data_IF_116485871955
#
_entry.id   IF_116485871955
#
_cell.length_a   1.000
_cell.length_b   1.000
_cell.length_c   1.000
_cell.angle_alpha   90.00
_cell.angle_beta   90.00
_cell.angle_gamma   90.00
#
_symmetry.space_group_name_H-M   'P 1'
#
loop_
_entity.id
_entity.type
_entity.pdbx_description
1 polymer ?
#
# COMPACT_ATOMS: atom_id res chain seq x y z
N UNK A 1 7.64 15.40 -61.36
CA UNK A 1 6.81 14.39 -61.01
C UNK A 1 7.60 14.44 -59.34
N UNK A 2 6.78 14.68 -58.16
CA UNK A 2 7.13 14.84 -57.05
C UNK A 2 7.37 13.45 -56.79
N UNK A 3 8.31 12.57 -55.86
CA UNK A 3 8.68 11.61 -55.31
C UNK A 3 9.68 12.09 -53.79
N UNK A 4 9.66 13.15 -53.50
CA UNK A 4 10.02 13.54 -52.51
C UNK A 4 9.00 13.46 -51.02
N UNK A 5 8.33 13.25 -51.20
CA UNK A 5 7.10 13.65 -50.41
C UNK A 5 7.17 12.11 -49.22
N UNK A 6 7.30 11.12 -49.78
CA UNK A 6 7.35 9.68 -49.00
C UNK A 6 8.65 9.14 -48.30
N UNK A 7 9.64 10.16 -48.11
CA UNK A 7 10.44 9.83 -46.73
C UNK A 7 10.31 10.44 -45.74
N UNK A 8 9.59 11.15 -45.24
CA UNK A 8 8.92 11.61 -44.28
C UNK A 8 8.08 11.12 -43.21
N UNK A 9 7.35 9.60 -43.64
CA UNK A 9 6.36 8.91 -42.78
C UNK A 9 6.95 7.95 -42.40
N UNK A 10 8.34 7.46 -42.77
CA UNK A 10 9.34 6.39 -42.03
C UNK A 10 10.04 6.53 -40.81
N UNK A 11 9.32 8.02 -40.57
CA UNK A 11 10.52 8.19 -39.01
C UNK A 11 9.48 8.55 -38.18
N UNK A 12 8.75 8.44 -37.82
CA UNK A 12 7.51 8.94 -36.95
C UNK A 12 6.86 7.50 -35.87
N UNK A 13 7.32 6.43 -36.38
CA UNK A 13 6.89 5.42 -35.79
C UNK A 13 7.54 4.69 -35.00
N UNK A 14 8.93 5.14 -34.62
CA UNK A 14 9.60 4.45 -33.70
C UNK A 14 9.37 5.34 -32.51
N UNK A 15 9.15 7.12 -32.43
CA UNK A 15 9.53 7.71 -31.65
C UNK A 15 8.12 7.40 -30.64
N UNK A 16 6.75 7.08 -30.83
CA UNK A 16 5.58 7.06 -29.79
C UNK A 16 5.73 5.31 -29.12
N UNK A 17 6.57 4.79 -29.30
CA UNK A 17 6.59 3.47 -28.83
C UNK A 17 7.85 3.21 -28.00
N UNK A 18 8.82 4.40 -27.67
CA UNK A 18 9.85 4.64 -26.48
C UNK A 18 9.39 5.67 -25.46
N UNK A 19 7.93 5.49 -25.46
CA UNK A 19 7.45 6.94 -24.10
C UNK A 19 6.57 5.76 -23.10
N UNK A 20 6.28 4.82 -23.59
CA UNK A 20 5.52 3.83 -22.60
C UNK A 20 6.34 2.67 -21.63
N UNK A 21 7.60 2.72 -21.39
CA UNK A 21 8.50 1.58 -21.16
C UNK A 21 9.56 2.50 -20.10
N UNK A 22 9.13 3.61 -19.52
CA UNK A 22 10.13 4.51 -18.72
C UNK A 22 9.01 4.55 -17.11
N UNK A 23 9.17 4.35 -16.34
CA UNK A 23 8.60 4.48 -15.01
C UNK A 23 7.43 3.47 -14.47
N UNK A 24 6.75 2.53 -14.77
CA UNK A 24 5.87 1.41 -14.50
C UNK A 24 6.17 0.84 -12.70
N UNK A 25 7.20 0.99 -13.01
CA UNK A 25 8.52 0.33 -11.32
C UNK A 25 8.12 1.36 -10.14
N UNK A 26 8.20 2.60 -10.57
CA UNK A 26 8.03 3.25 -9.02
C UNK A 26 6.73 3.76 -8.79
N UNK A 27 5.89 3.76 -9.69
CA UNK A 27 4.48 3.95 -8.82
C UNK A 27 4.12 3.09 -8.29
N UNK A 28 4.39 1.86 -8.57
CA UNK A 28 3.62 0.51 -8.01
C UNK A 28 4.33 0.42 -6.70
N UNK A 29 5.79 0.64 -6.32
CA UNK A 29 6.20 0.77 -4.94
C UNK A 29 5.76 1.75 -4.60
N UNK A 30 5.41 2.89 -5.03
CA UNK A 30 5.15 4.52 -4.12
C UNK A 30 3.18 4.17 -3.63
N UNK A 31 2.80 3.37 -4.48
CA UNK A 31 1.35 2.84 -3.77
C UNK A 31 1.45 2.14 -3.16
N UNK A 32 2.32 0.69 -2.61
CA UNK A 32 2.63 0.10 -1.77
C UNK A 32 2.84 0.78 -0.68
N UNK A 33 3.74 1.35 -0.57
CA UNK A 33 4.57 2.20 0.27
C UNK A 33 3.22 3.40 1.42
N UNK A 34 2.53 3.63 0.44
CA UNK A 34 1.60 4.57 0.91
C UNK A 34 0.29 3.81 1.61
N UNK A 35 -0.13 2.67 1.45
CA UNK A 35 -0.72 1.59 1.82
C UNK A 35 -0.36 1.09 2.88
N UNK A 36 1.19 0.56 3.10
CA UNK A 36 1.85 0.32 3.83
C UNK A 36 1.80 1.26 5.27
N UNK A 37 2.32 2.68 4.98
CA UNK A 37 2.09 3.45 6.21
C UNK A 37 0.57 4.13 6.61
N UNK A 38 -0.10 4.16 5.72
CA UNK A 38 -1.77 3.95 6.13
C UNK A 38 -1.93 2.76 6.79
N UNK A 39 -1.56 1.65 7.34
CA UNK A 39 -2.30 0.21 7.78
C UNK A 39 -1.40 0.53 9.05
N UNK A 40 -0.17 0.83 8.82
CA UNK A 40 0.57 1.27 10.34
C UNK A 40 0.17 2.44 11.27
N UNK A 41 -0.30 3.63 10.82
CA UNK A 41 -0.87 4.89 11.42
C UNK A 41 -2.43 3.76 11.87
N UNK A 42 -3.13 2.93 11.12
CA UNK A 42 -4.27 2.25 11.29
C UNK A 42 -4.21 1.66 12.75
N UNK A 43 -3.08 0.98 12.88
CA UNK A 43 -2.75 0.08 14.22
C UNK A 43 -2.53 0.79 14.89
N UNK A 44 -1.39 2.19 14.68
CA UNK A 44 -0.78 2.78 16.15
C UNK A 44 -2.40 4.00 16.28
N UNK A 45 -3.38 4.29 15.42
CA UNK A 45 -4.47 5.07 16.03
C UNK A 45 -5.44 4.09 16.40
N UNK A 46 -5.70 2.68 16.29
CA UNK A 46 -6.86 1.72 16.91
C UNK A 46 -6.11 1.68 18.15
N UNK A 47 -5.11 1.26 18.36
CA UNK A 47 -4.44 1.06 19.55
C UNK A 47 -4.06 1.83 20.74
N UNK A 48 -4.34 3.20 20.28
CA UNK A 48 -4.10 4.72 20.78
C UNK A 48 -6.03 5.09 21.87
N UNK A 49 -7.27 4.32 20.30
CA UNK A 49 -8.26 4.48 21.01
C UNK A 49 -8.67 3.57 21.99
N UNK A 50 -8.23 2.29 22.34
CA UNK A 50 -7.94 1.01 22.97
C UNK A 50 -7.33 1.64 23.98
N UNK A 51 -6.49 1.90 24.03
CA UNK A 51 -5.43 2.32 25.51
C UNK A 51 -6.21 3.30 26.24
N UNK A 52 -6.68 4.48 25.54
CA UNK A 52 -7.78 5.59 26.23
C UNK A 52 -8.49 4.97 26.49
N UNK A 53 -9.72 4.43 26.06
CA UNK A 53 -10.99 3.30 26.74
C UNK A 53 -10.56 2.78 27.68
N UNK A 54 -9.10 1.67 28.01
CA UNK A 54 -8.51 1.29 29.37
C UNK A 54 -8.30 2.48 30.34
N UNK A 55 -8.06 3.68 30.04
CA UNK A 55 -7.57 4.68 31.00
C UNK A 55 -8.71 5.22 31.69
N UNK A 56 -9.84 5.69 30.99
CA UNK A 56 -11.41 5.90 31.44
C UNK A 56 -11.87 4.77 31.71
N UNK A 57 -11.75 3.74 31.28
CA UNK A 57 -12.17 2.62 31.95
C UNK A 57 -11.35 2.50 33.43
N UNK A 58 -10.13 2.52 33.80
CA UNK A 58 -9.93 2.55 35.27
C UNK A 58 -10.55 3.46 36.09
N UNK A 59 -10.69 5.03 35.32
CA UNK A 59 -11.09 5.96 36.28
C UNK A 59 -12.34 5.81 36.31
N UNK A 60 -13.05 4.68 35.84
CA UNK A 60 -14.62 4.50 36.33
C UNK A 60 -15.50 5.40 35.67
N UNK A 61 -15.06 6.12 34.32
CA UNK A 61 -15.72 7.37 33.28
C UNK A 61 -15.84 6.42 31.85
N UNK A 62 -15.88 5.48 32.19
CA UNK A 62 -16.25 4.25 31.10
C UNK A 62 -18.19 4.37 30.78
N UNK A 63 -17.88 5.65 29.75
CA UNK A 63 -19.18 5.72 29.49
C UNK A 63 -20.08 4.44 28.66
N UNK A 64 -18.87 3.88 28.16
CA UNK A 64 -20.09 2.36 26.78
C UNK A 64 -19.26 1.59 27.74
N UNK A 65 -18.98 0.37 28.05
CA UNK A 65 -17.93 -0.74 28.31
C UNK A 65 -18.08 -1.64 26.41
N UNK A 66 -19.27 -1.69 26.14
CA UNK A 66 -18.73 -1.55 24.97
C UNK A 66 -17.72 -1.51 23.62
N UNK A 67 -17.61 -0.05 23.95
CA UNK A 67 -16.66 1.01 23.32
C UNK A 67 -15.25 0.10 23.40
N UNK A 68 -14.80 -0.34 24.32
CA UNK A 68 -13.35 -0.61 24.86
C UNK A 68 -13.41 -1.81 24.01
N UNK A 69 -14.87 -2.83 24.03
CA UNK A 69 -14.43 -3.91 23.21
C UNK A 69 -14.39 -3.96 22.17
N UNK A 70 -14.85 -3.16 21.42
CA UNK A 70 -15.18 -2.84 20.21
C UNK A 70 -13.82 -2.36 19.53
N UNK A 71 -13.35 -1.49 20.15
CA UNK A 71 -11.50 -0.77 19.86
C UNK A 71 -10.61 -1.75 20.14
N UNK A 72 -10.83 -2.86 21.04
CA UNK A 72 -9.82 -4.17 20.98
C UNK A 72 -10.17 -4.50 20.01
N UNK A 73 -10.82 -5.28 19.69
CA UNK A 73 -11.75 -6.27 18.10
C UNK A 73 -11.03 -5.34 16.90
N UNK A 74 -10.69 -3.71 16.92
CA UNK A 74 -10.12 -2.95 16.10
C UNK A 74 -8.80 -3.05 15.97
N UNK A 75 -8.16 -2.58 17.07
CA UNK A 75 -6.80 -3.21 17.39
C UNK A 75 -6.36 -4.55 16.91
N UNK A 76 -6.97 -5.45 17.33
CA UNK A 76 -6.45 -7.08 17.19
C UNK A 76 -6.21 -6.84 15.96
N UNK A 77 -7.44 -6.51 15.21
CA UNK A 77 -7.68 -6.83 13.24
C UNK A 77 -6.47 -6.02 12.61
N UNK A 78 -6.52 -5.29 13.02
CA UNK A 78 -5.87 -4.03 12.23
C UNK A 78 -4.51 -4.33 12.07
N UNK A 79 -3.63 -4.74 13.53
CA UNK A 79 -2.87 -6.03 13.53
C UNK A 79 -2.73 -6.90 12.66
N UNK A 80 -3.42 -7.73 12.80
CA UNK A 80 -3.35 -9.27 11.79
C UNK A 80 -3.48 -8.82 10.58
N UNK A 81 -4.08 -7.65 10.11
CA UNK A 81 -3.77 -7.52 8.89
C UNK A 81 -2.69 -6.57 7.85
N UNK A 82 -2.47 -5.71 8.88
CA UNK A 82 0.01 -5.32 9.04
C UNK A 82 0.35 -6.83 8.70
N UNK A 83 -0.16 -7.60 9.83
CA UNK A 83 1.09 -8.96 9.59
C UNK A 83 1.18 -9.58 8.61
N UNK A 84 -0.33 -9.68 8.11
CA UNK A 84 -0.94 -10.59 6.79
C UNK A 84 -0.31 -9.78 5.72
N UNK A 85 -0.15 -8.69 5.20
CA UNK A 85 0.47 -7.91 4.32
C UNK A 85 1.61 -7.42 4.59
N UNK A 86 2.51 -7.87 5.59
CA UNK A 86 4.09 -7.81 5.72
C UNK A 86 4.62 -9.27 5.49
N UNK A 87 3.67 -10.23 5.60
CA UNK A 87 4.13 -11.99 5.81
C UNK A 87 4.19 -11.77 3.64
N UNK A 88 2.69 -11.67 2.99
CA UNK A 88 3.03 -11.62 1.63
C UNK A 88 3.98 -10.86 1.07
N UNK A 89 4.13 -9.16 1.80
CA UNK A 89 5.39 -8.67 0.70
C UNK A 89 7.05 -9.48 1.21
N UNK A 90 6.89 -10.35 2.21
CA UNK A 90 8.25 -10.82 2.43
C UNK A 90 7.85 -12.43 1.64
N UNK A 91 6.90 -12.94 1.11
CA UNK A 91 6.76 -14.03 0.16
C UNK A 91 7.02 -13.59 -1.20
N UNK A 92 6.61 -12.95 -1.57
CA UNK A 92 6.46 -11.99 -3.36
C UNK A 92 8.00 -11.43 -3.59
N UNK A 93 8.65 -10.64 -2.52
CA UNK A 93 9.81 -10.99 -2.79
C UNK A 93 11.14 -12.05 -2.81
N UNK A 94 10.72 -12.95 -1.64
CA UNK A 94 11.26 -14.61 -2.17
C UNK A 94 10.95 -15.14 -3.26
N UNK A 95 9.45 -14.91 -3.88
CA UNK A 95 9.31 -15.47 -4.72
C UNK A 95 10.23 -15.23 -6.47
N UNK A 96 9.78 -13.12 -6.30
CA UNK A 96 10.78 -12.64 -7.07
C UNK A 96 12.44 -13.53 -7.23
N UNK A 97 13.32 -13.39 -6.17
CA UNK A 97 14.51 -14.06 -6.08
C UNK A 97 14.34 -15.56 -6.80
N UNK A 98 13.44 -16.51 -6.09
CA UNK A 98 13.44 -17.50 -6.81
C UNK A 98 13.47 -17.79 -8.36
N UNK A 99 12.59 -16.64 -8.94
CA UNK A 99 12.54 -16.64 -9.97
C UNK A 99 13.55 -16.23 -11.03
N UNK A 100 14.02 -15.21 -10.54
CA UNK A 100 15.55 -15.03 -11.03
C UNK A 100 16.94 -15.47 -10.98
N UNK A 101 16.73 -16.93 -10.48
CA UNK A 101 18.03 -17.58 -10.60
C UNK A 101 17.87 -18.83 -11.21
#
# INVERSE_FOLDING_TARGET
>A
MDIQALSGINSVTPQLVQQASSNKGNDAVSMFSSIYDQLVDNVNKTNAAFEGDIVKAAEGELDNPHQLLIDSAKANISLQLLLSVRNTALEAYNDIMKMSV
#
